data_IF_767850402815
#
_entry.id   IF_767850402815
#
_cell.length_a   1.000
_cell.length_b   1.000
_cell.length_c   1.000
_cell.angle_alpha   90.00
_cell.angle_beta   90.00
_cell.angle_gamma   90.00
#
_symmetry.space_group_name_H-M   'P 1'
#
loop_
_entity.id
_entity.type
_entity.pdbx_description
1 polymer ?
#
# COMPACT_ATOMS: atom_id res chain seq x y z
N UNK A 1 4.86 28.97 21.01
CA UNK A 1 4.12 29.35 20.02
C UNK A 1 4.43 28.27 18.85
N UNK A 2 5.51 28.16 18.70
CA UNK A 2 6.49 27.18 18.06
C UNK A 2 6.38 25.46 17.86
N UNK A 3 5.80 25.07 18.85
CA UNK A 3 4.84 23.31 19.46
C UNK A 3 3.93 23.29 19.45
N UNK A 4 2.88 24.28 19.12
CA UNK A 4 1.45 24.37 18.74
C UNK A 4 1.76 24.20 16.80
N UNK A 5 2.76 25.14 16.15
CA UNK A 5 2.65 24.81 14.68
C UNK A 5 3.03 23.63 14.24
N UNK A 6 4.03 22.84 15.30
CA UNK A 6 4.47 21.03 15.07
C UNK A 6 3.24 20.71 15.13
N UNK A 7 2.43 20.63 16.13
CA UNK A 7 1.39 19.48 16.49
C UNK A 7 0.10 19.92 15.40
N UNK A 8 -0.33 20.90 14.55
CA UNK A 8 -0.87 21.41 13.67
C UNK A 8 -0.29 20.47 12.23
N UNK A 9 1.02 20.75 12.32
CA UNK A 9 1.80 19.84 11.29
C UNK A 9 1.44 17.73 11.14
N UNK A 10 1.51 17.43 12.46
CA UNK A 10 1.13 16.26 13.12
C UNK A 10 0.08 15.94 13.31
N UNK A 11 -1.09 16.95 12.79
CA UNK A 11 -2.17 16.54 12.28
C UNK A 11 -2.75 15.30 11.23
N UNK A 12 -3.54 14.27 11.69
CA UNK A 12 -3.42 13.05 10.19
C UNK A 12 -3.45 13.58 9.27
N UNK A 13 -4.54 14.46 8.85
CA UNK A 13 -4.70 15.10 7.36
C UNK A 13 -3.39 15.80 7.15
N UNK A 14 -2.45 16.52 7.77
CA UNK A 14 -1.58 17.23 7.42
C UNK A 14 -0.67 16.08 7.18
N UNK A 15 -0.36 15.10 7.66
CA UNK A 15 0.83 13.72 7.46
C UNK A 15 0.27 13.31 6.13
N UNK A 16 -0.99 12.66 5.71
CA UNK A 16 -1.61 12.33 4.66
C UNK A 16 -1.53 13.46 3.58
N UNK A 17 -1.54 15.25 3.65
CA UNK A 17 -1.44 15.81 2.11
C UNK A 17 0.68 15.74 2.29
N UNK A 18 1.12 16.04 3.27
CA UNK A 18 2.66 15.82 3.06
C UNK A 18 2.98 14.60 2.26
N UNK A 19 2.49 13.29 3.07
CA UNK A 19 2.92 12.21 2.00
C UNK A 19 2.84 12.35 0.92
N UNK A 20 1.17 12.76 -0.10
CA UNK A 20 0.95 13.05 -1.06
C UNK A 20 1.91 13.80 -1.70
N UNK A 21 2.41 14.97 -1.49
CA UNK A 21 3.26 15.91 -1.82
C UNK A 21 4.86 15.54 -1.90
N UNK A 22 4.79 14.90 -1.13
CA UNK A 22 6.54 13.91 -1.05
C UNK A 22 6.22 12.54 -2.19
N UNK A 23 5.49 12.04 -2.91
CA UNK A 23 5.37 11.20 -3.32
C UNK A 23 5.41 11.76 -4.83
N UNK A 24 4.51 12.86 -5.06
CA UNK A 24 4.26 13.43 -5.93
C UNK A 24 5.99 13.98 -6.78
N UNK A 25 6.63 15.03 -5.58
CA UNK A 25 7.95 15.43 -6.04
C UNK A 25 9.00 14.12 -5.84
N UNK A 26 8.87 13.38 -5.84
CA UNK A 26 9.52 11.86 -5.82
C UNK A 26 9.94 11.33 -7.32
N UNK A 27 7.96 11.24 -8.08
CA UNK A 27 7.92 11.01 -9.10
C UNK A 27 8.52 12.00 -10.09
N UNK A 28 8.25 13.51 -9.58
CA UNK A 28 8.97 14.36 -10.92
C UNK A 28 10.61 13.90 -10.62
N UNK A 29 11.27 13.70 -9.50
CA UNK A 29 12.42 13.27 -9.92
C UNK A 29 12.70 12.38 -10.69
N UNK A 30 11.97 10.85 -10.78
CA UNK A 30 12.04 9.70 -11.69
C UNK A 30 11.45 10.37 -13.13
N UNK A 31 10.97 11.32 -13.38
CA UNK A 31 10.79 11.51 -14.55
C UNK A 31 11.73 12.73 -15.42
N UNK A 32 12.77 13.10 -14.75
CA UNK A 32 13.56 14.38 -14.47
C UNK A 32 14.85 13.50 -14.34
N UNK A 33 15.15 12.10 -14.04
CA UNK A 33 16.37 11.85 -13.76
C UNK A 33 17.20 12.10 -14.90
N UNK A 34 16.96 11.68 -16.20
CA UNK A 34 17.73 11.45 -17.56
C UNK A 34 18.69 12.61 -17.71
N UNK A 35 17.79 14.37 -17.26
CA UNK A 35 18.23 15.59 -17.36
C UNK A 35 18.93 16.07 -15.59
N UNK A 36 19.61 14.99 -15.18
CA UNK A 36 20.83 15.14 -13.92
C UNK A 36 20.33 16.02 -12.74
N UNK A 37 18.83 15.22 -12.43
CA UNK A 37 18.38 15.52 -10.93
C UNK A 37 18.91 15.78 -9.83
N UNK A 38 18.74 16.35 -8.66
CA UNK A 38 19.59 16.12 -7.18
C UNK A 38 19.53 14.74 -6.69
N UNK A 39 20.30 14.24 -6.46
CA UNK A 39 20.21 12.79 -5.56
C UNK A 39 19.90 12.98 -4.29
N UNK A 40 20.06 14.57 -3.79
CA UNK A 40 19.03 14.51 -2.50
C UNK A 40 17.76 14.43 -2.68
N UNK A 41 17.26 14.29 -3.97
CA UNK A 41 15.26 14.06 -4.08
C UNK A 41 15.20 12.80 -3.90
N UNK A 42 16.32 11.73 -4.18
CA UNK A 42 16.03 10.37 -4.23
C UNK A 42 16.09 9.71 -3.07
N UNK A 43 17.18 10.54 -2.12
CA UNK A 43 16.95 9.99 -1.09
C UNK A 43 15.52 10.58 0.10
N UNK A 44 14.53 11.65 -0.19
CA UNK A 44 13.25 11.81 0.01
C UNK A 44 12.20 10.94 -0.04
N UNK A 45 12.67 10.19 -2.01
CA UNK A 45 11.71 9.38 -2.32
C UNK A 45 11.36 7.71 -1.29
N UNK A 46 13.11 7.48 -0.58
CA UNK A 46 13.03 6.41 0.29
C UNK A 46 12.23 7.00 1.65
N UNK A 47 12.20 7.67 1.81
CA UNK A 47 11.39 7.88 3.26
C UNK A 47 9.22 8.06 3.07
N UNK A 48 8.99 8.56 2.07
CA UNK A 48 8.25 8.54 1.58
C UNK A 48 6.91 6.92 1.59
N UNK A 49 7.59 6.15 1.08
CA UNK A 49 7.01 4.56 1.44
C UNK A 49 7.15 4.44 2.79
N UNK A 50 7.39 4.72 3.85
CA UNK A 50 7.73 4.28 5.11
C UNK A 50 6.33 5.19 5.91
N UNK A 51 6.42 6.14 4.94
CA UNK A 51 5.37 7.05 5.75
C UNK A 51 3.92 6.73 5.56
N UNK A 52 3.92 6.47 4.43
CA UNK A 52 2.66 5.91 3.89
C UNK A 52 2.07 4.76 4.62
N UNK A 53 3.34 3.67 4.64
CA UNK A 53 2.73 2.16 5.08
C UNK A 53 1.99 2.52 6.75
N UNK A 54 2.88 3.63 7.34
CA UNK A 54 2.80 4.01 8.67
C UNK A 54 1.13 4.56 8.84
N UNK A 55 0.70 4.97 7.83
CA UNK A 55 -0.53 5.64 7.69
C UNK A 55 -1.70 4.98 7.07
N UNK A 56 -0.88 4.48 6.47
CA UNK A 56 -2.16 2.71 6.07
C UNK A 56 -2.08 1.89 7.05
N UNK A 57 -0.95 1.37 8.09
CA UNK A 57 -0.97 0.67 9.02
C UNK A 57 -2.42 1.27 10.11
N UNK A 58 -1.85 2.72 10.42
CA UNK A 58 -2.96 3.30 11.22
C UNK A 58 -4.32 3.37 10.77
N UNK A 59 -4.38 3.79 9.79
CA UNK A 59 -5.60 3.97 8.81
C UNK A 59 -6.81 2.38 8.59
N UNK A 60 -5.40 1.26 8.73
CA UNK A 60 -6.42 -0.06 8.94
C UNK A 60 -6.53 -0.48 10.21
N UNK A 61 -5.88 -0.14 11.09
CA UNK A 61 -6.40 -0.38 12.69
C UNK A 61 -7.55 0.18 12.98
N UNK A 62 -7.58 1.68 12.91
CA UNK A 62 -9.34 2.55 13.14
C UNK A 62 -10.55 2.14 12.05
N UNK A 63 -10.01 1.36 10.87
CA UNK A 63 -11.45 0.86 10.32
C UNK A 63 -12.14 -0.02 10.89
N UNK A 64 -13.40 -0.36 10.95
CA UNK A 64 -14.41 -1.06 11.56
C UNK A 64 -14.90 -2.16 10.45
N UNK A 65 -14.58 -1.82 9.11
CA UNK A 65 -14.95 -2.90 8.16
C UNK A 65 -13.65 -3.34 7.05
N UNK A 66 -12.74 -4.20 8.04
CA UNK A 66 -11.31 -4.29 7.21
C UNK A 66 -11.93 -5.23 5.46
N UNK A 67 -12.67 -5.91 5.51
CA UNK A 67 -13.06 -6.36 4.07
C UNK A 67 -13.52 -5.66 2.99
N UNK A 68 -14.20 -4.38 3.11
CA UNK A 68 -14.49 -3.53 2.27
C UNK A 68 -12.92 -2.14 2.61
N UNK A 69 -11.95 -2.21 3.29
CA UNK A 69 -11.47 -1.51 2.94
C UNK A 69 -10.23 -2.23 2.00
N UNK A 70 -9.93 -3.50 1.81
CA UNK A 70 -9.37 -4.60 1.22
C UNK A 70 -10.07 -4.42 -0.19
N UNK A 71 -11.11 -4.61 -0.37
CA UNK A 71 -11.91 -4.37 -1.78
C UNK A 71 -11.43 -2.96 -1.98
N UNK A 72 -11.67 -1.78 -1.66
CA UNK A 72 -11.59 -0.77 -1.73
C UNK A 72 -10.03 -0.59 -2.47
N UNK A 73 -9.11 -1.46 -1.97
CA UNK A 73 -7.27 -1.32 -2.09
C UNK A 73 -7.29 -2.03 -3.57
N UNK A 74 -7.61 -3.01 -3.53
CA UNK A 74 -7.84 -4.36 -4.55
C UNK A 74 -8.49 -3.53 -5.81
N UNK A 75 -9.20 -2.47 -5.82
CA UNK A 75 -9.77 -1.96 -6.99
C UNK A 75 -8.80 -1.05 -7.12
N UNK A 76 -8.78 -0.04 -6.61
CA UNK A 76 -7.44 0.96 -6.95
C UNK A 76 -5.77 0.22 -7.44
N UNK A 77 -5.80 -0.89 -6.74
CA UNK A 77 -4.41 -1.59 -7.37
C UNK A 77 -4.46 -2.12 -9.06
N UNK A 78 -5.95 -2.80 -9.48
CA UNK A 78 -6.38 -3.14 -10.67
C UNK A 78 -6.56 -1.72 -11.65
N UNK A 79 -7.11 -0.65 -10.81
CA UNK A 79 -7.26 0.56 -11.64
C UNK A 79 -5.42 1.18 -12.20
N UNK A 80 -4.72 1.04 -10.81
CA UNK A 80 -3.28 1.67 -11.72
C UNK A 80 -2.84 1.00 -13.01
N UNK A 81 -3.40 -0.70 -12.53
CA UNK A 81 -1.91 -1.79 -13.59
C UNK A 81 -3.21 -0.91 -15.12
N UNK A 82 -4.38 -0.93 -15.07
CA UNK A 82 -4.94 -0.99 -16.31
C UNK A 82 -4.42 0.50 -16.56
N UNK A 83 -4.18 1.60 -15.60
CA UNK A 83 -3.74 3.30 -15.82
C UNK A 83 -2.84 3.04 -16.37
N UNK A 84 -1.52 2.19 -15.98
CA UNK A 84 -0.58 2.20 -16.45
C UNK A 84 -0.64 1.37 -17.53
N UNK A 85 -1.03 0.48 -18.51
CA UNK A 85 -1.38 -0.09 -19.57
C UNK A 85 -1.83 1.15 -20.31
N UNK A 86 -2.78 1.49 -20.19
CA UNK A 86 -3.04 2.69 -21.11
C UNK A 86 -2.19 3.61 -21.32
N UNK A 87 -1.28 4.42 -20.28
CA UNK A 87 -0.32 5.07 -20.85
C UNK A 87 1.10 4.49 -21.09
N UNK A 88 1.04 3.55 -21.26
CA UNK A 88 2.27 3.01 -21.46
C UNK A 88 1.94 2.61 -23.01
N UNK A 89 0.57 2.61 -23.84
CA UNK A 89 0.35 2.07 -25.41
C UNK A 89 0.24 3.08 -25.97
N UNK A 90 0.24 4.47 -25.21
CA UNK A 90 0.12 6.30 -25.37
C UNK A 90 1.31 7.01 -25.57
N UNK A 91 2.01 6.53 -24.77
CA UNK A 91 3.88 7.09 -24.62
C UNK A 91 4.91 5.63 -24.49
N UNK A 92 4.82 5.69 -26.06
CA UNK A 92 6.20 4.71 -26.44
C UNK A 92 7.09 5.20 -26.08
N UNK A 93 7.39 5.87 -25.05
CA UNK A 93 8.96 6.78 -25.03
C UNK A 93 9.79 6.60 -23.85
N UNK A 94 10.53 5.75 -23.78
CA UNK A 94 11.60 5.21 -22.37
C UNK A 94 11.33 4.45 -21.49
N UNK A 95 11.86 3.57 -21.17
CA UNK A 95 11.66 2.34 -20.10
C UNK A 95 11.96 2.56 -18.83
N UNK A 96 10.71 3.39 -18.58
CA UNK A 96 10.78 3.88 -16.95
C UNK A 96 9.89 2.94 -16.77
N UNK A 97 10.26 1.67 -15.81
CA UNK A 97 9.55 1.32 -15.62
C UNK A 97 8.56 1.18 -13.93
N UNK A 98 7.29 2.24 -14.62
CA UNK A 98 6.70 2.42 -13.38
C UNK A 98 6.05 1.26 -12.45
N UNK A 99 6.52 0.03 -12.48
CA UNK A 99 5.35 -0.80 -11.97
C UNK A 99 6.03 -1.03 -10.56
N UNK A 100 5.89 0.29 -9.58
CA UNK A 100 5.73 0.16 -8.77
C UNK A 100 4.12 0.62 -8.28
N UNK A 101 3.27 -0.41 -8.45
CA UNK A 101 2.19 -0.30 -7.84
C UNK A 101 2.02 -0.01 -6.34
N UNK A 102 1.70 1.16 -5.34
CA UNK A 102 2.19 1.47 -4.35
C UNK A 102 0.61 0.66 -3.18
N UNK A 103 -0.16 1.29 -4.33
CA UNK A 103 -1.29 0.41 -3.89
C UNK A 103 -1.39 -1.13 -3.56
N UNK A 104 -1.10 -1.70 -4.38
CA UNK A 104 -0.80 -3.44 -4.23
C UNK A 104 0.02 -3.41 -2.92
N UNK A 105 0.85 -2.86 -2.44
CA UNK A 105 1.83 -3.11 -1.39
C UNK A 105 1.04 -3.02 -0.16
N UNK A 106 0.58 -2.01 -0.44
CA UNK A 106 -0.62 -1.60 0.96
C UNK A 106 -1.65 -2.89 1.07
N UNK A 107 -2.48 -3.23 -0.10
CA UNK A 107 -3.02 -4.64 -0.17
C UNK A 107 -2.66 -5.41 0.61
N UNK A 108 -1.36 -6.13 -0.17
CA UNK A 108 -0.66 -7.24 0.50
C UNK A 108 -0.65 -6.81 2.30
N UNK A 109 0.07 -5.88 2.65
CA UNK A 109 0.10 -5.41 3.48
C UNK A 109 -0.99 -5.74 4.34
N UNK A 110 -2.07 -5.18 4.48
CA UNK A 110 -3.44 -6.01 4.97
C UNK A 110 -3.71 -6.97 4.54
N UNK A 111 -3.78 -7.65 3.91
CA UNK A 111 -3.78 -8.87 3.93
C UNK A 111 -2.68 -10.14 4.92
N UNK A 112 -1.52 -9.78 4.77
CA UNK A 112 -0.54 -10.23 5.86
C UNK A 112 -0.74 -9.77 7.08
N UNK A 113 -1.84 -8.50 7.50
CA UNK A 113 -2.16 -8.13 9.08
C UNK A 113 -3.48 -9.57 8.97
N UNK A 114 -4.46 -9.35 8.15
CA UNK A 114 -5.33 -10.05 8.57
C UNK A 114 -5.11 -11.80 8.72
N UNK A 115 -3.88 -12.16 7.74
CA UNK A 115 -3.79 -13.53 8.43
C UNK A 115 -2.67 -13.53 9.47
N UNK A 116 -1.76 -13.12 9.73
CA UNK A 116 -1.81 -13.09 11.00
C UNK A 116 -2.56 -13.29 12.18
N UNK A 117 -4.05 -12.22 12.26
CA UNK A 117 -4.73 -12.39 13.28
C UNK A 117 -5.76 -12.96 13.48
N UNK A 118 -6.05 -14.12 12.24
CA UNK A 118 -6.49 -15.30 11.79
C UNK A 118 -5.65 -16.60 12.49
N UNK A 119 -4.15 -16.51 12.29
CA UNK A 119 -3.44 -17.29 12.92
C UNK A 119 -3.12 -17.59 14.01
N UNK A 120 -3.49 -15.87 15.06
CA UNK A 120 -3.25 -15.91 16.90
C UNK A 120 -4.95 -16.33 16.94
N UNK A 121 -6.00 -15.73 16.38
CA UNK A 121 -6.75 -16.13 17.17
C UNK A 121 -7.10 -18.14 16.80
N UNK A 122 -6.43 -18.29 15.89
CA UNK A 122 -6.88 -20.13 15.80
C UNK A 122 -5.53 -20.82 16.95
N UNK A 123 -5.08 -19.99 17.30
CA UNK A 123 -3.81 -21.02 18.50
C UNK A 123 -4.59 -20.83 19.54
N UNK A 124 -5.13 -19.22 19.59
CA UNK A 124 -5.98 -19.22 21.14
C UNK A 124 -7.03 -19.76 21.05
N UNK A 125 -7.71 -20.00 20.32
CA UNK A 125 -9.00 -20.89 20.27
C UNK A 125 -8.51 -22.49 20.06
N UNK A 126 -7.59 -22.79 20.00
CA UNK A 126 -7.25 -24.47 19.15
C UNK A 126 -8.01 -24.49 18.52
N UNK A 127 -8.65 -23.61 17.51
CA UNK A 127 -9.41 -24.20 16.18
C UNK A 127 -7.97 -24.25 15.33
N UNK A 128 -7.87 -26.02 14.51
CA UNK A 128 -7.14 -25.72 13.20
C UNK A 128 -8.02 -24.88 12.16
N UNK A 129 -8.86 -24.78 12.16
CA UNK A 129 -9.84 -24.28 10.52
C UNK A 129 -8.89 -22.65 10.64
N UNK A 130 -9.45 -21.85 11.48
CA UNK A 130 -8.97 -20.36 11.04
C UNK A 130 -7.51 -20.30 10.72
N UNK A 131 -6.89 -21.44 11.38
CA UNK A 131 -5.21 -21.29 12.17
C UNK A 131 -4.52 -21.47 10.20
N UNK A 132 -5.27 -23.01 9.53
CA UNK A 132 -4.70 -23.18 8.17
C UNK A 132 -5.35 -21.91 7.09
N UNK A 133 -6.71 -21.25 7.27
CA UNK A 133 -6.89 -20.32 6.29
C UNK A 133 -6.17 -18.94 6.84
N UNK A 134 -5.30 -19.14 7.68
CA UNK A 134 -4.39 -17.88 8.02
C UNK A 134 -3.15 -18.12 7.20
N UNK A 135 -2.88 -19.70 7.28
CA UNK A 135 -1.69 -19.99 6.76
C UNK A 135 -2.09 -19.96 5.24
N UNK A 136 -2.61 -20.09 4.71
CA UNK A 136 -3.16 -19.92 3.32
C UNK A 136 -3.27 -19.11 2.81
N UNK A 137 -3.40 -18.16 3.39
CA UNK A 137 -3.25 -16.33 3.10
C UNK A 137 -2.23 -16.16 2.82
N UNK A 138 -1.09 -15.90 3.99
CA UNK A 138 -0.06 -15.81 3.78
C UNK A 138 0.78 -16.25 2.70
N UNK A 139 0.34 -17.47 2.51
CA UNK A 139 0.79 -18.38 0.93
C UNK A 139 0.76 -18.28 -0.26
N UNK A 140 -0.47 -17.46 -0.26
CA UNK A 140 -0.90 -16.81 -0.95
C UNK A 140 -0.35 -15.52 -1.52
N UNK A 141 -0.13 -14.92 -0.13
CA UNK A 141 0.32 -13.52 -0.38
C UNK A 141 1.72 -13.14 -1.11
N UNK A 142 2.49 -14.53 -0.89
CA UNK A 142 3.57 -14.61 -1.37
C UNK A 142 3.78 -15.23 -3.44
N UNK A 143 2.99 -15.89 -3.52
CA UNK A 143 2.60 -15.84 -4.92
C UNK A 143 2.17 -15.01 -5.90
N UNK A 144 1.97 -14.12 -5.13
CA UNK A 144 0.74 -12.81 -5.98
C UNK A 144 -0.36 -13.29 -6.13
N UNK A 145 -1.07 -14.36 -5.66
CA UNK A 145 -2.97 -14.57 -5.97
C UNK A 145 -3.40 -14.33 -4.84
N UNK A 146 -2.82 -13.16 -3.81
CA UNK A 146 -3.59 -13.09 -2.75
C UNK A 146 -5.09 -12.22 -2.95
N UNK A 147 -4.86 -11.26 -4.21
CA UNK A 147 -6.00 -10.63 -4.52
C UNK A 147 -7.40 -11.62 -5.14
N UNK A 148 -6.76 -12.66 -5.77
CA UNK A 148 -8.12 -13.78 -6.01
C UNK A 148 -8.43 -14.64 -4.94
N UNK A 149 -7.55 -15.15 -3.92
CA UNK A 149 -7.59 -15.43 -2.93
C UNK A 149 -8.76 -15.10 -2.18
N UNK A 150 -8.19 -13.79 -1.38
CA UNK A 150 -9.09 -12.77 -0.93
C UNK A 150 -10.76 -12.43 -1.55
N UNK A 151 -11.06 -12.89 -2.82
CA UNK A 151 -11.97 -12.36 -3.48
C UNK A 151 -12.91 -13.72 -2.81
N UNK A 152 -11.97 -14.78 -2.86
CA UNK A 152 -13.10 -16.01 -3.13
C UNK A 152 -13.39 -16.21 -1.46
N UNK A 153 -12.40 -15.86 -0.40
CA UNK A 153 -12.78 -15.47 0.99
C UNK A 153 -13.72 -14.63 1.02
N UNK A 154 -13.82 -13.95 0.67
CA UNK A 154 -15.14 -12.26 0.94
C UNK A 154 -16.56 -13.23 0.48
N UNK A 155 -16.48 -14.06 -0.51
CA UNK A 155 -17.58 -14.61 -1.08
C UNK A 155 -18.19 -15.80 -0.48
N UNK A 156 -17.52 -16.38 0.79
CA UNK A 156 -17.64 -17.17 1.82
C UNK A 156 -18.37 -16.34 2.62
#
# INVERSE_FOLDING_TARGET
>A
MMLQSLKKVSNATNLKFLAICLMFLDHIHEMFSASGAPIWLTMLGRVVFPLFMFLAADSFYYTHNRKAYLKRLLFMTWFMIIGNMIVSHFFTNGKVWLANNAFGAFFLAGISICAWDLMVEGVKEKKVRPFWKGLGLFFADSSGSAGLVFIELSNE
#
